data_IF_764404482826
#
_entry.id   IF_764404482826
#
_cell.length_a   1.000
_cell.length_b   1.000
_cell.length_c   1.000
_cell.angle_alpha   90.00
_cell.angle_beta   90.00
_cell.angle_gamma   90.00
#
_symmetry.space_group_name_H-M   'P 1'
#
loop_
_entity.id
_entity.type
_entity.pdbx_description
1 polymer ?
#
# COMPACT_ATOMS: atom_id res chain seq x y z
N UNK A 1 -36.77 -15.91 82.39
CA UNK A 1 -35.88 -16.34 80.83
C UNK A 1 -36.77 -15.74 79.70
N UNK A 2 -36.20 -14.95 79.95
CA UNK A 2 -35.86 -13.52 78.16
C UNK A 2 -34.32 -13.00 78.04
N UNK A 3 -34.08 -12.87 77.07
CA UNK A 3 -33.93 -12.40 75.90
C UNK A 3 -32.74 -12.59 74.87
N UNK A 4 -32.97 -13.23 73.93
CA UNK A 4 -32.95 -12.36 72.51
C UNK A 4 -31.27 -12.81 71.68
N UNK A 5 -31.43 -13.39 70.92
CA UNK A 5 -30.59 -12.99 69.54
C UNK A 5 -30.57 -12.15 68.92
N UNK A 6 -28.69 -12.17 68.86
CA UNK A 6 -28.39 -11.57 67.18
C UNK A 6 -27.04 -11.88 67.03
N UNK A 7 -27.58 -12.24 65.61
CA UNK A 7 -26.54 -12.50 64.82
C UNK A 7 -25.89 -11.63 63.49
N UNK A 8 -24.77 -11.07 63.49
CA UNK A 8 -24.16 -9.98 63.13
C UNK A 8 -24.50 -10.84 61.86
N UNK A 9 -24.75 -10.66 60.86
CA UNK A 9 -24.49 -10.75 58.99
C UNK A 9 -23.68 -9.96 58.51
N UNK A 10 -22.61 -9.96 58.23
CA UNK A 10 -21.24 -9.31 57.54
C UNK A 10 -21.40 -9.50 56.01
N UNK A 11 -21.96 -8.55 55.09
CA UNK A 11 -21.85 -8.39 53.75
C UNK A 11 -20.50 -8.08 53.28
N UNK A 12 -19.80 -8.90 52.91
CA UNK A 12 -18.96 -8.45 52.18
C UNK A 12 -19.27 -8.22 50.83
N UNK A 13 -18.75 -7.15 50.46
CA UNK A 13 -18.73 -6.16 49.07
C UNK A 13 -17.87 -7.09 48.01
N UNK A 14 -17.96 -7.60 47.31
CA UNK A 14 -16.89 -8.19 45.87
C UNK A 14 -16.78 -6.62 45.02
N UNK A 15 -15.96 -6.50 45.19
CA UNK A 15 -15.42 -5.22 43.94
C UNK A 15 -15.28 -5.91 42.25
N UNK A 16 -15.80 -6.15 41.79
CA UNK A 16 -15.05 -7.12 40.23
C UNK A 16 -14.14 -5.08 40.12
N UNK A 17 -12.87 -5.90 40.07
CA UNK A 17 -12.30 -5.54 39.03
C UNK A 17 -12.48 -5.67 37.36
N UNK A 18 -13.21 -4.59 36.67
CA UNK A 18 -13.00 -4.89 35.00
C UNK A 18 -11.40 -4.22 34.62
N UNK A 19 -11.06 -5.40 34.34
CA UNK A 19 -9.55 -5.20 33.32
C UNK A 19 -9.91 -5.28 31.88
N UNK A 20 -10.16 -3.79 31.54
CA UNK A 20 -10.63 -3.43 30.49
C UNK A 20 -8.70 -3.30 29.59
N UNK A 21 -8.80 -3.98 29.09
CA UNK A 21 -7.51 -4.24 28.11
C UNK A 21 -8.15 -3.21 26.76
N UNK A 22 -7.07 -2.31 26.52
CA UNK A 22 -7.17 -1.41 25.36
C UNK A 22 -6.98 -1.98 24.31
N UNK A 23 -8.32 -1.70 24.07
CA UNK A 23 -8.62 -2.59 22.23
C UNK A 23 -7.62 -1.78 21.55
N UNK A 24 -6.60 -2.64 20.93
CA UNK A 24 -5.61 -2.00 20.13
C UNK A 24 -6.53 -2.11 18.84
N UNK A 25 -6.18 -0.50 18.55
CA UNK A 25 -6.89 -0.08 17.48
C UNK A 25 -5.57 -0.24 16.86
N UNK A 26 -5.62 -1.38 16.01
CA UNK A 26 -4.81 -1.68 14.88
C UNK A 26 -4.80 -0.65 13.73
N UNK A 27 -3.97 0.41 14.68
CA UNK A 27 -3.07 1.63 13.30
C UNK A 27 -3.09 0.81 12.16
N UNK A 28 -3.34 0.50 11.14
CA UNK A 28 -3.23 -0.11 10.28
C UNK A 28 -1.34 0.29 9.89
N UNK A 29 -0.58 -0.58 10.41
CA UNK A 29 0.66 -0.21 10.24
C UNK A 29 1.10 0.63 8.73
N UNK A 30 1.46 2.03 8.40
CA UNK A 30 1.34 2.61 7.56
C UNK A 30 2.78 1.82 7.18
N UNK A 31 2.89 0.57 5.82
CA UNK A 31 3.26 0.22 5.09
C UNK A 31 3.87 1.45 4.17
N UNK A 32 5.29 1.78 4.25
CA UNK A 32 5.22 2.58 3.06
C UNK A 32 6.31 1.60 2.44
N UNK A 33 6.37 1.81 0.71
CA UNK A 33 7.06 0.58 -0.02
C UNK A 33 7.52 1.81 -0.87
N UNK A 34 9.28 1.48 -1.49
CA UNK A 34 9.92 2.42 -2.85
C UNK A 34 10.18 1.55 -3.45
N UNK A 35 10.06 2.04 -4.71
CA UNK A 35 10.49 1.15 -6.20
C UNK A 35 11.63 2.49 -6.53
N UNK A 36 12.47 1.78 -6.85
CA UNK A 36 13.80 2.35 -7.50
C UNK A 36 15.22 1.24 -8.04
N UNK A 37 15.45 1.90 -9.34
CA UNK A 37 16.78 0.88 -9.70
C UNK A 37 15.68 0.18 -11.18
N UNK A 38 16.42 -1.08 -11.00
CA UNK A 38 15.27 -2.48 -12.04
C UNK A 38 14.33 -2.58 -11.23
N UNK A 39 13.25 -2.52 -11.94
CA UNK A 39 11.77 -3.19 -11.67
C UNK A 39 11.69 -4.34 -11.65
N UNK A 40 11.50 -5.19 -11.11
CA UNK A 40 11.50 -6.90 -11.40
C UNK A 40 10.40 -6.89 -11.38
N UNK A 41 9.65 -7.95 -12.42
CA UNK A 41 8.36 -8.30 -12.66
C UNK A 41 7.70 -8.87 -11.77
N UNK A 42 6.36 -8.54 -10.91
CA UNK A 42 5.68 -9.73 -9.74
C UNK A 42 6.02 -9.02 -8.50
N UNK A 43 6.89 -7.71 -8.52
CA UNK A 43 7.21 -7.19 -7.26
C UNK A 43 5.82 -6.87 -6.39
N UNK A 44 5.90 -7.63 -5.50
CA UNK A 44 4.25 -7.24 -4.59
C UNK A 44 4.11 -6.07 -4.05
N UNK A 45 3.24 -5.28 -4.01
CA UNK A 45 3.10 -4.06 -3.66
C UNK A 45 1.16 -3.99 -2.65
N UNK A 46 1.11 -4.83 -2.56
CA UNK A 46 -0.41 -5.25 -2.09
C UNK A 46 -0.63 -4.75 -0.40
N UNK A 47 0.57 -4.96 0.19
CA UNK A 47 0.87 -4.77 1.54
C UNK A 47 0.57 -3.18 1.87
N UNK A 48 1.41 -2.73 0.68
CA UNK A 48 1.73 -1.07 0.75
C UNK A 48 0.36 -0.19 0.86
N UNK A 49 0.67 0.95 1.62
CA UNK A 49 -0.62 1.86 1.95
C UNK A 49 -0.07 3.26 1.48
N UNK A 50 1.52 3.31 1.51
CA UNK A 50 2.14 4.58 0.52
C UNK A 50 2.91 3.74 -0.48
N UNK A 51 3.05 3.96 -1.65
CA UNK A 51 4.02 3.66 -2.66
C UNK A 51 4.99 4.81 -2.92
N UNK A 52 6.20 4.50 -3.11
CA UNK A 52 6.84 6.18 -3.50
C UNK A 52 7.46 4.87 -4.66
N UNK A 53 7.65 5.67 -6.09
CA UNK A 53 8.21 5.55 -7.20
C UNK A 53 9.37 6.30 -7.53
N UNK A 54 10.66 6.08 -7.26
CA UNK A 54 12.08 7.44 -7.36
C UNK A 54 11.93 6.98 -8.87
N UNK A 55 13.47 7.01 -9.01
CA UNK A 55 13.95 6.44 -10.18
C UNK A 55 14.41 5.09 -10.73
N UNK A 56 13.52 4.65 -11.67
CA UNK A 56 13.46 3.61 -11.65
C UNK A 56 13.32 3.15 -13.55
N UNK A 57 14.45 1.53 -13.47
CA UNK A 57 13.99 1.41 -15.36
C UNK A 57 13.47 0.09 -14.97
N UNK A 58 12.44 0.05 -16.05
CA UNK A 58 11.50 -1.15 -16.64
C UNK A 58 11.59 -1.71 -17.23
N UNK A 59 12.44 -3.07 -17.70
CA UNK A 59 12.94 -3.73 -18.53
C UNK A 59 12.35 -3.67 -20.01
N UNK A 60 12.98 -3.73 -21.03
CA UNK A 60 12.53 -3.79 -22.49
C UNK A 60 11.03 -4.80 -22.41
N UNK A 61 9.73 -4.66 -22.90
CA UNK A 61 8.90 -5.89 -23.10
C UNK A 61 7.94 -5.77 -21.80
N UNK A 62 8.46 -5.33 -20.74
CA UNK A 62 7.96 -5.62 -19.07
C UNK A 62 6.97 -4.69 -18.44
N UNK A 63 5.99 -4.78 -18.55
CA UNK A 63 4.84 -3.67 -17.92
C UNK A 63 5.13 -3.52 -16.43
N UNK A 64 5.22 -2.16 -15.83
CA UNK A 64 5.25 -1.88 -14.56
C UNK A 64 3.70 -1.68 -14.28
N UNK A 65 3.48 -2.98 -13.12
CA UNK A 65 2.32 -3.64 -12.97
C UNK A 65 1.74 -2.94 -11.70
N UNK A 66 0.96 -1.72 -11.38
CA UNK A 66 0.55 -1.52 -10.01
C UNK A 66 -0.51 -2.11 -10.15
N UNK A 67 -1.09 -2.94 -10.47
CA UNK A 67 -2.27 -3.88 -10.31
C UNK A 67 -3.20 -4.23 -9.21
N UNK A 68 -1.85 -4.68 -8.52
CA UNK A 68 -2.35 -4.83 -7.12
C UNK A 68 -1.77 -4.33 -6.03
N UNK A 69 -1.68 -2.79 -6.22
CA UNK A 69 -2.13 -1.73 -5.03
C UNK A 69 -2.90 -2.05 -3.79
N UNK A 70 -2.81 -1.92 -2.80
CA UNK A 70 -3.86 -1.76 -1.91
C UNK A 70 -4.88 -0.71 -1.83
N UNK A 71 -6.06 -1.27 -1.24
CA UNK A 71 -7.27 -0.32 -1.49
C UNK A 71 -7.01 0.85 -1.04
N UNK A 72 -7.10 1.96 -1.41
CA UNK A 72 -7.12 3.43 -0.32
C UNK A 72 -5.59 3.49 -0.58
N UNK A 73 -4.91 3.37 -1.45
CA UNK A 73 -2.87 3.36 -1.64
C UNK A 73 -3.08 4.50 -2.05
N UNK A 74 -1.66 5.26 -1.47
CA UNK A 74 -1.17 6.53 -1.96
C UNK A 74 -0.21 6.46 -2.92
N UNK A 75 0.04 6.49 -4.51
CA UNK A 75 1.02 6.37 -5.15
C UNK A 75 1.66 7.55 -5.60
N UNK A 76 2.91 7.79 -5.51
CA UNK A 76 3.73 8.70 -5.30
C UNK A 76 5.22 8.28 -6.40
N UNK A 77 4.30 9.13 -7.64
CA UNK A 77 6.16 9.14 -8.42
C UNK A 77 7.02 10.37 -8.42
N UNK A 78 8.03 10.34 -7.95
CA UNK A 78 8.60 11.19 -7.50
C UNK A 78 9.85 11.12 -8.94
N UNK A 79 10.37 10.14 -9.36
CA UNK A 79 11.66 9.96 -10.10
C UNK A 79 11.29 10.07 -11.26
N UNK A 80 12.25 9.56 -12.34
CA UNK A 80 11.93 9.75 -13.95
C UNK A 80 12.07 7.81 -13.73
N UNK A 81 11.07 7.24 -14.39
CA UNK A 81 10.48 6.31 -14.45
C UNK A 81 11.02 6.24 -16.26
N UNK A 82 11.65 5.61 -16.60
CA UNK A 82 12.53 4.85 -18.19
C UNK A 82 12.06 3.72 -18.83
N UNK A 83 11.45 3.23 -19.86
CA UNK A 83 10.95 1.68 -20.05
C UNK A 83 11.82 1.42 -21.17
N UNK A 84 12.35 0.42 -21.08
CA UNK A 84 12.93 -0.54 -22.16
C UNK A 84 12.34 -0.30 -23.55
N UNK A 85 13.33 -0.05 -24.40
CA UNK A 85 12.70 0.34 -25.54
C UNK A 85 12.50 -1.48 -26.62
N UNK A 86 11.09 -1.94 -26.96
CA UNK A 86 11.01 -3.24 -27.49
C UNK A 86 9.24 -2.55 -28.40
N UNK A 87 9.33 -3.67 -29.85
CA UNK A 87 8.42 -3.43 -30.26
C UNK A 87 7.26 -4.26 -29.63
N UNK A 88 6.29 -4.52 -28.95
CA UNK A 88 5.08 -5.11 -28.36
C UNK A 88 4.11 -4.16 -28.06
N UNK A 89 3.14 -5.14 -27.92
CA UNK A 89 1.41 -4.26 -27.99
C UNK A 89 1.78 -3.44 -26.69
N UNK A 90 2.25 -3.61 -25.82
CA UNK A 90 2.28 -2.94 -24.26
C UNK A 90 1.25 -3.63 -22.96
N UNK A 91 0.96 -3.17 -22.40
CA UNK A 91 1.06 -1.54 -21.98
C UNK A 91 2.33 -1.37 -21.24
N UNK A 92 3.22 -0.01 -20.84
CA UNK A 92 3.74 0.05 -20.30
C UNK A 92 3.70 0.27 -18.70
N UNK A 93 2.82 1.11 -18.18
CA UNK A 93 2.10 0.96 -17.06
C UNK A 93 0.53 0.16 -16.72
N UNK A 94 0.10 -0.76 -16.14
CA UNK A 94 -0.88 -1.35 -16.07
C UNK A 94 -0.89 -0.79 -14.10
N UNK A 95 -2.44 -0.22 -14.08
CA UNK A 95 -3.15 0.15 -12.95
C UNK A 95 -4.27 0.09 -12.83
N UNK A 96 -4.83 -0.69 -11.62
CA UNK A 96 -6.29 -0.88 -11.55
C UNK A 96 -6.05 -1.36 -9.78
N UNK A 97 -7.68 -0.60 -9.18
CA UNK A 97 -7.70 -0.72 -7.84
C UNK A 97 -8.76 0.05 -7.18
N UNK A 98 -9.04 0.16 -6.08
CA UNK A 98 -10.29 1.10 -5.82
C UNK A 98 -9.48 2.02 -4.85
N UNK A 99 -10.49 3.09 -4.60
CA UNK A 99 -9.99 4.38 -3.83
C UNK A 99 -8.30 4.58 -3.76
N UNK A 100 -7.59 4.80 -4.96
CA UNK A 100 -6.24 5.07 -5.29
C UNK A 100 -6.32 6.63 -5.28
N UNK A 101 -5.14 6.75 -5.04
CA UNK A 101 -4.88 8.01 -5.12
C UNK A 101 -3.33 8.01 -5.59
N UNK A 102 -3.26 8.58 -6.78
CA UNK A 102 -1.99 8.77 -8.05
C UNK A 102 -1.49 9.97 -8.12
N UNK A 103 -0.66 10.57 -7.51
CA UNK A 103 -0.15 11.85 -7.61
C UNK A 103 1.66 11.94 -7.94
N UNK A 104 2.34 12.70 -8.32
CA UNK A 104 3.67 12.82 -8.79
C UNK A 104 4.03 14.15 -9.15
N UNK A 105 5.68 14.30 -8.66
CA UNK A 105 6.21 15.56 -9.65
C UNK A 105 7.46 14.93 -10.73
N UNK A 106 7.25 13.67 -10.64
CA UNK A 106 8.51 12.57 -11.70
C UNK A 106 7.92 12.83 -12.87
N UNK A 107 8.45 11.73 -13.59
CA UNK A 107 8.31 11.63 -15.11
C UNK A 107 8.09 10.24 -15.83
N UNK A 108 6.63 9.85 -16.65
CA UNK A 108 6.70 8.51 -17.20
C UNK A 108 7.55 8.92 -18.34
N UNK A 109 8.83 7.90 -18.54
CA UNK A 109 9.64 8.52 -19.98
C UNK A 109 9.14 7.22 -20.98
N UNK A 110 8.29 7.51 -21.51
CA UNK A 110 8.35 5.85 -22.47
C UNK A 110 9.33 5.68 -23.73
N UNK A 111 10.57 6.96 -23.60
CA UNK A 111 10.98 6.81 -24.91
C UNK A 111 10.58 6.65 -26.20
N UNK A 112 9.30 7.53 -26.53
CA UNK A 112 8.87 7.69 -27.68
C UNK A 112 9.74 7.98 -29.45
N UNK A 113 10.46 8.98 -29.04
CA UNK A 113 10.81 9.26 -30.11
C UNK A 113 12.02 8.26 -30.28
N UNK A 114 12.30 6.78 -29.67
CA UNK A 114 13.33 5.65 -30.30
C UNK A 114 11.68 4.87 -31.31
N UNK A 115 10.69 4.61 -31.15
CA UNK A 115 9.54 3.87 -31.55
C UNK A 115 9.10 5.09 -33.30
N UNK A 116 9.01 6.11 -33.12
CA UNK A 116 8.62 7.33 -33.97
C UNK A 116 9.76 7.26 -35.07
N UNK A 117 10.84 6.97 -35.17
CA UNK A 117 12.03 6.83 -35.76
C UNK A 117 11.67 5.50 -36.55
N UNK A 118 11.11 4.71 -35.95
CA UNK A 118 11.21 3.20 -36.64
C UNK A 118 9.82 3.00 -38.22
N UNK A 119 9.85 4.25 -38.01
CA UNK A 119 8.60 4.22 -39.41
C UNK A 119 7.14 4.11 -38.92
N UNK A 120 6.28 5.22 -38.54
CA UNK A 120 4.87 5.08 -39.06
C UNK A 120 4.78 5.01 -40.62
N UNK A 121 5.02 4.20 -41.45
CA UNK A 121 4.03 4.06 -42.57
C UNK A 121 2.72 4.21 -41.91
N UNK A 122 2.38 6.08 -41.92
CA UNK A 122 0.63 6.61 -42.31
C UNK A 122 0.35 6.32 -43.37
#
# INVERSE_FOLDING_TARGET
MKISSTVLATLALFAAVVNGSPMMRQEEEASSCTLSGTYKSGTDISSCSTLTIGKLTVPAGVTLDLSKAKTGANIKITGTVTFGQKKWAGPLVLLSGSDLTVSGTGTLDGQGSWYWKQGQSI
#
